data_IF_486598679830
#
_entry.id   IF_486598679830
#
_cell.length_a   1.000
_cell.length_b   1.000
_cell.length_c   1.000
_cell.angle_alpha   90.00
_cell.angle_beta   90.00
_cell.angle_gamma   90.00
#
_symmetry.space_group_name_H-M   'P 1'
#
loop_
_entity.id
_entity.type
_entity.pdbx_description
1 polymer ?
#
# COMPACT_ATOMS: atom_id res chain seq x y z
N UNK A 1 10.23 -0.29 16.90
CA UNK A 1 9.29 0.08 15.36
C UNK A 1 9.86 -0.32 14.34
N UNK A 2 9.26 -1.45 13.40
CA UNK A 2 9.73 -1.68 12.27
C UNK A 2 9.52 -1.74 10.98
N UNK A 3 9.98 -0.98 10.14
CA UNK A 3 9.28 -0.69 8.46
C UNK A 3 8.18 0.42 9.05
N UNK A 4 8.33 1.09 9.71
CA UNK A 4 6.90 1.78 9.73
C UNK A 4 6.58 3.34 8.98
N UNK A 5 5.37 3.75 8.19
CA UNK A 5 5.29 5.08 8.01
C UNK A 5 4.54 5.69 8.95
N UNK A 6 5.18 6.92 9.10
CA UNK A 6 4.85 8.04 9.92
C UNK A 6 4.52 9.75 9.56
N UNK A 7 3.68 10.28 10.19
CA UNK A 7 2.89 11.53 10.00
C UNK A 7 2.33 11.47 8.45
N UNK A 8 1.77 12.61 7.66
CA UNK A 8 1.77 13.77 8.48
C UNK A 8 1.74 14.01 9.39
N UNK A 9 2.93 14.93 10.09
CA UNK A 9 1.94 15.48 11.56
C UNK A 9 2.08 17.31 11.26
N UNK A 10 1.10 17.74 11.81
CA UNK A 10 0.55 19.14 11.10
C UNK A 10 1.35 19.61 12.56
N UNK A 11 0.82 19.69 13.70
CA UNK A 11 0.97 20.63 14.63
C UNK A 11 2.10 20.09 16.09
N UNK A 12 2.65 21.32 16.23
CA UNK A 12 3.66 21.46 17.67
C UNK A 12 3.58 20.42 18.81
N UNK A 13 2.38 20.53 18.95
CA UNK A 13 2.22 19.33 19.92
C UNK A 13 2.16 17.75 19.97
N UNK A 14 1.68 17.21 18.70
CA UNK A 14 2.07 15.90 18.04
C UNK A 14 3.40 16.00 17.69
N UNK A 15 4.36 16.74 17.21
CA UNK A 15 5.96 17.02 17.21
C UNK A 15 6.49 16.50 18.79
N UNK A 16 6.21 17.22 19.54
CA UNK A 16 6.35 17.22 20.80
C UNK A 16 6.06 15.65 21.29
N UNK A 17 4.99 15.72 21.49
CA UNK A 17 4.85 13.76 21.79
C UNK A 17 5.42 12.64 21.01
N UNK A 18 5.55 12.64 19.86
CA UNK A 18 5.72 11.87 18.79
C UNK A 18 7.43 12.38 19.05
N UNK A 19 8.33 12.99 19.95
CA UNK A 19 9.55 12.84 19.70
C UNK A 19 9.97 12.33 21.34
N UNK A 20 8.83 12.93 22.00
CA UNK A 20 8.87 12.15 23.61
C UNK A 20 8.70 10.17 23.59
N UNK A 21 7.76 10.04 23.09
CA UNK A 21 7.61 8.83 22.41
C UNK A 21 8.82 8.19 22.03
N UNK A 22 9.05 8.29 20.93
CA UNK A 22 10.53 7.61 19.82
C UNK A 22 11.53 8.00 20.90
N UNK A 23 11.63 8.89 21.78
CA UNK A 23 13.00 8.86 22.68
C UNK A 23 13.06 7.43 23.57
N UNK A 24 11.88 7.14 23.69
CA UNK A 24 12.04 5.56 24.94
C UNK A 24 12.16 4.79 24.01
N UNK A 25 12.27 4.46 22.16
CA UNK A 25 11.93 3.56 21.56
C UNK A 25 13.83 2.70 21.79
N UNK A 26 13.97 1.46 21.41
CA UNK A 26 15.26 0.86 21.20
C UNK A 26 15.71 1.21 20.26
N UNK A 27 14.39 1.09 19.12
CA UNK A 27 14.78 0.56 17.47
C UNK A 27 13.82 1.69 17.01
N UNK A 28 14.61 2.14 15.54
CA UNK A 28 13.04 2.86 14.69
C UNK A 28 13.65 3.07 13.43
N UNK A 29 12.96 1.83 12.90
CA UNK A 29 12.70 1.10 11.35
C UNK A 29 11.76 1.94 10.47
N UNK A 30 11.87 2.78 9.65
CA UNK A 30 10.93 3.37 8.75
C UNK A 30 11.34 3.00 7.40
N UNK A 31 10.31 2.60 6.41
CA UNK A 31 10.09 2.28 5.23
C UNK A 31 10.42 2.95 4.21
N UNK A 32 10.26 4.69 4.07
CA UNK A 32 10.31 5.32 3.06
C UNK A 32 11.23 6.49 3.85
N UNK A 33 11.70 7.61 2.73
CA UNK A 33 12.34 8.50 3.18
C UNK A 33 11.31 9.65 3.71
N UNK A 34 10.21 9.39 3.22
CA UNK A 34 9.19 10.73 3.88
C UNK A 34 8.96 10.67 5.33
N UNK A 35 8.59 9.25 5.76
CA UNK A 35 8.59 9.00 7.40
C UNK A 35 9.91 9.46 8.03
N UNK A 36 11.00 9.30 7.32
CA UNK A 36 12.27 9.36 8.00
C UNK A 36 12.40 11.48 8.39
N UNK A 37 11.96 11.73 6.97
CA UNK A 37 12.10 13.32 6.95
C UNK A 37 10.95 13.90 8.15
N UNK A 38 9.86 13.26 8.31
CA UNK A 38 8.70 14.11 9.06
C UNK A 38 9.34 13.49 10.79
N UNK A 39 10.22 12.09 10.89
CA UNK A 39 10.59 12.34 12.39
C UNK A 39 11.82 12.99 12.86
N UNK A 40 12.53 13.77 11.94
CA UNK A 40 13.65 14.28 11.77
C UNK A 40 12.84 16.11 12.04
N UNK A 41 11.85 16.39 11.33
CA UNK A 41 11.25 17.51 12.31
C UNK A 41 10.58 17.59 13.49
N UNK A 42 10.31 16.23 13.75
CA UNK A 42 9.78 16.04 14.77
C UNK A 42 10.74 16.27 15.90
N UNK A 43 12.34 16.23 15.82
CA UNK A 43 13.32 16.38 16.37
C UNK A 43 13.71 14.93 17.11
N UNK A 44 13.51 14.04 16.41
CA UNK A 44 13.74 12.59 16.48
C UNK A 44 15.30 12.83 16.13
N UNK A 45 16.10 12.13 16.49
CA UNK A 45 17.66 12.29 16.43
C UNK A 45 18.16 11.29 14.98
N UNK A 46 18.87 11.95 14.18
CA UNK A 46 19.14 11.14 12.65
C UNK A 46 20.06 9.73 12.85
N UNK A 47 20.50 9.21 13.97
CA UNK A 47 21.29 8.51 13.86
C UNK A 47 20.57 7.40 14.85
N UNK A 48 19.29 7.66 15.57
CA UNK A 48 17.94 6.47 15.28
C UNK A 48 17.22 6.19 14.71
N UNK A 49 17.30 6.95 13.77
CA UNK A 49 16.42 6.38 12.38
C UNK A 49 16.73 5.74 11.68
N UNK A 50 16.64 4.50 11.36
CA UNK A 50 17.27 3.74 10.32
C UNK A 50 16.30 3.15 8.85
N UNK A 51 16.55 3.10 7.85
CA UNK A 51 15.84 3.12 6.95
C UNK A 51 15.95 1.87 6.14
N UNK A 52 14.31 1.31 6.48
CA UNK A 52 14.92 -0.23 6.28
C UNK A 52 13.89 -0.59 5.11
N UNK A 53 13.84 -1.92 4.57
CA UNK A 53 12.84 -2.46 3.71
C UNK A 53 11.47 -2.26 4.52
N UNK A 54 10.16 -2.30 3.45
CA UNK A 54 9.03 -2.77 4.24
C UNK A 54 9.16 -4.26 4.63
N UNK A 55 8.19 -4.52 5.64
CA UNK A 55 8.48 -6.16 6.64
C UNK A 55 7.85 -7.55 5.41
N UNK A 56 6.86 -6.66 4.09
CA UNK A 56 6.09 -7.62 3.41
C UNK A 56 7.34 -8.27 2.10
N UNK A 57 8.34 -7.16 2.35
CA UNK A 57 9.78 -7.93 1.32
C UNK A 57 10.09 -8.97 2.33
N UNK A 58 10.05 -9.37 3.09
CA UNK A 58 10.80 -10.73 3.95
C UNK A 58 9.98 -12.31 3.56
N UNK A 59 8.59 -11.74 3.13
CA UNK A 59 7.51 -12.91 2.94
C UNK A 59 8.09 -13.93 1.66
N UNK A 60 8.18 -14.59 1.62
CA UNK A 60 8.75 -16.18 0.33
C UNK A 60 7.32 -15.86 -0.09
N UNK A 61 6.45 -15.73 -1.63
CA UNK A 61 5.82 -16.16 -2.56
C UNK A 61 5.44 -17.61 -1.88
N UNK A 62 4.60 -18.27 -1.16
CA UNK A 62 4.45 -19.07 -1.44
C UNK A 62 2.57 -19.60 -2.67
N UNK A 63 2.91 -20.72 -3.05
CA UNK A 63 1.73 -21.63 -3.85
C UNK A 63 1.11 -22.39 -3.01
N UNK A 64 0.23 -21.62 -1.97
CA UNK A 64 -0.27 -22.53 -0.89
C UNK A 64 -1.37 -23.06 -1.50
N UNK A 65 -1.91 -24.25 -1.28
CA UNK A 65 -3.48 -24.66 -1.25
C UNK A 65 -4.18 -24.17 -1.76
N UNK A 66 -4.39 -22.90 -0.70
CA UNK A 66 -5.92 -21.77 -0.80
C UNK A 66 -5.32 -20.97 -2.21
N UNK A 67 -4.09 -20.53 -3.02
CA UNK A 67 -3.87 -19.87 -4.23
C UNK A 67 -4.41 -21.01 -5.40
N UNK A 68 -3.75 -22.50 -5.13
CA UNK A 68 -4.16 -23.19 -6.07
C UNK A 68 -5.80 -22.99 -6.10
N UNK A 69 -6.27 -23.35 -5.38
CA UNK A 69 -7.69 -23.24 -5.02
C UNK A 69 -8.45 -22.08 -6.12
N UNK A 70 -8.29 -20.83 -5.30
CA UNK A 70 -8.55 -19.53 -6.08
C UNK A 70 -8.13 -19.64 -7.46
N UNK A 71 -7.01 -20.07 -8.36
CA UNK A 71 -6.63 -20.39 -9.66
C UNK A 71 -7.95 -21.31 -10.29
N UNK A 72 -7.68 -22.59 -9.65
CA UNK A 72 -8.75 -23.12 -10.32
C UNK A 72 -10.28 -22.81 -10.28
N UNK A 73 -10.81 -22.76 -9.04
CA UNK A 73 -12.56 -22.23 -9.05
C UNK A 73 -12.51 -21.05 -10.21
N UNK A 74 -11.65 -20.39 -10.58
CA UNK A 74 -11.59 -19.28 -11.14
C UNK A 74 -11.00 -19.71 -12.86
N UNK A 75 -10.91 -20.17 -13.03
CA UNK A 75 -10.24 -21.03 -14.54
C UNK A 75 -8.79 -19.99 -14.74
N UNK A 76 -8.21 -19.43 -13.82
CA UNK A 76 -6.69 -18.73 -14.46
C UNK A 76 -5.63 -19.21 -14.42
N UNK A 77 -5.06 -19.43 -15.84
CA UNK A 77 -3.77 -19.66 -15.70
C UNK A 77 -2.97 -18.69 -15.99
N UNK A 78 -1.85 -19.61 -15.20
CA UNK A 78 -0.57 -18.08 -14.78
C UNK A 78 0.20 -17.64 -16.48
N UNK A 79 0.47 -16.37 -16.11
CA UNK A 79 0.67 -15.74 -16.70
C UNK A 79 -0.59 -14.84 -18.35
N UNK A 80 -1.84 -15.38 -18.01
CA UNK A 80 -3.07 -14.86 -18.64
C UNK A 80 -3.70 -14.41 -18.36
N UNK A 81 -3.84 -13.91 -17.15
CA UNK A 81 -4.93 -12.84 -16.33
C UNK A 81 -4.29 -11.91 -15.38
N UNK A 82 -5.16 -11.15 -15.20
CA UNK A 82 -4.83 -9.93 -14.81
C UNK A 82 -5.29 -9.94 -13.25
N UNK A 83 -5.04 -9.71 -12.46
CA UNK A 83 -5.63 -9.23 -10.84
C UNK A 83 -5.91 -7.64 -10.66
N UNK A 84 -7.16 -7.00 -10.43
CA UNK A 84 -7.29 -5.48 -10.17
C UNK A 84 -7.93 -5.77 -8.88
N UNK A 85 -7.10 -4.65 -8.09
CA UNK A 85 -7.78 -4.20 -6.76
C UNK A 85 -8.62 -2.98 -6.49
N UNK A 86 -9.59 -2.71 -6.76
CA UNK A 86 -10.28 -1.49 -6.43
C UNK A 86 -10.64 -0.64 -5.37
N UNK A 87 -9.21 0.02 -4.83
CA UNK A 87 -9.30 1.00 -3.75
C UNK A 87 -10.47 2.19 -4.04
N UNK A 88 -11.32 1.65 -3.15
CA UNK A 88 -12.60 3.50 -2.93
C UNK A 88 -11.46 4.46 -1.55
N UNK A 89 -11.03 5.38 -2.22
CA UNK A 89 -10.51 6.59 -1.72
C UNK A 89 -11.71 7.06 -1.17
N UNK A 90 -11.46 7.14 0.64
CA UNK A 90 -12.85 7.84 1.83
C UNK A 90 -12.20 9.40 1.80
N UNK A 91 -10.97 9.74 2.05
CA UNK A 91 -10.48 11.05 2.30
C UNK A 91 -9.85 11.72 1.64
N UNK A 92 -9.80 11.66 0.36
CA UNK A 92 -9.26 12.21 -0.58
C UNK A 92 -11.41 12.93 -1.24
N UNK A 93 -11.18 14.45 -1.17
CA UNK A 93 -11.89 15.42 -2.41
C UNK A 93 -12.49 15.02 -3.51
N UNK A 94 -12.39 13.46 -3.79
CA UNK A 94 -12.92 12.69 -5.29
C UNK A 94 -14.45 13.28 -4.55
N UNK A 95 -14.83 14.53 -5.32
CA UNK A 95 -16.42 14.61 -5.59
C UNK A 95 -17.07 13.33 -6.28
N UNK A 96 -18.18 12.99 -6.06
CA UNK A 96 -18.83 11.81 -6.56
C UNK A 96 -18.35 11.50 -7.99
N UNK A 97 -18.46 12.76 -8.62
CA UNK A 97 -17.86 13.14 -9.84
C UNK A 97 -16.42 12.46 -10.77
N UNK A 98 -15.23 12.69 -9.50
CA UNK A 98 -14.33 12.25 -9.75
C UNK A 98 -14.27 10.63 -9.33
N UNK A 99 -14.65 10.61 -8.57
CA UNK A 99 -14.89 8.47 -8.63
C UNK A 99 -15.56 7.82 -9.06
N UNK A 100 -16.66 8.33 -9.68
CA UNK A 100 -17.06 7.79 -11.02
C UNK A 100 -16.26 8.08 -12.37
N UNK A 101 -15.56 9.12 -12.63
CA UNK A 101 -14.18 9.00 -13.51
C UNK A 101 -13.69 8.38 -13.36
N UNK A 102 -12.73 8.14 -12.51
CA UNK A 102 -12.12 7.14 -11.87
C UNK A 102 -12.53 5.46 -12.06
N UNK A 103 -13.42 5.26 -11.66
CA UNK A 103 -14.11 4.00 -12.36
C UNK A 103 -14.23 3.65 -14.06
N UNK A 104 -14.54 4.83 -14.63
CA UNK A 104 -15.00 5.04 -16.27
C UNK A 104 -13.34 4.34 -16.79
N UNK A 105 -12.94 5.18 -16.49
CA UNK A 105 -10.95 4.88 -16.45
C UNK A 105 -10.54 3.88 -16.67
N UNK A 106 -10.85 3.74 -15.25
CA UNK A 106 -10.22 1.89 -14.57
C UNK A 106 -11.38 0.88 -15.40
N UNK A 107 -12.79 0.90 -15.81
CA UNK A 107 -13.47 -0.11 -16.91
C UNK A 107 -12.82 0.10 -17.91
N UNK A 108 -12.69 1.09 -18.73
CA UNK A 108 -12.06 1.41 -20.12
C UNK A 108 -10.38 0.71 -20.23
N UNK A 109 -9.69 0.72 -18.85
CA UNK A 109 -8.35 0.00 -19.05
C UNK A 109 -8.56 -1.68 -18.92
N UNK A 110 -9.69 -2.39 -18.18
CA UNK A 110 -10.04 -3.40 -18.27
C UNK A 110 -10.56 -4.00 -19.74
N UNK A 111 -11.55 -3.21 -19.94
CA UNK A 111 -12.00 -3.53 -21.75
C UNK A 111 -10.71 -3.62 -22.60
N UNK A 112 -10.16 -2.66 -22.31
CA UNK A 112 -8.57 -2.93 -23.72
C UNK A 112 -7.96 -4.19 -23.01
N UNK A 113 -7.28 -4.62 -21.82
CA UNK A 113 -6.84 -6.04 -21.56
C UNK A 113 -7.61 -6.61 -21.62
N UNK A 114 -8.38 -6.64 -21.51
CA UNK A 114 -9.61 -8.18 -22.22
C UNK A 114 -9.70 -7.85 -23.76
N UNK A 115 -9.74 -7.37 -24.51
CA UNK A 115 -10.60 -7.32 -25.53
C UNK A 115 -9.11 -7.02 -26.91
N UNK A 116 -8.32 -6.15 -26.39
CA UNK A 116 -6.67 -6.12 -27.10
C UNK A 116 -5.52 -7.15 -26.47
N UNK A 117 -5.55 -7.54 -25.64
CA UNK A 117 -4.46 -7.87 -25.21
C UNK A 117 -4.90 -9.68 -24.88
N UNK A 118 -6.29 -10.20 -24.66
CA UNK A 118 -7.11 -11.32 -24.39
C UNK A 118 -6.59 -11.96 -23.48
N UNK A 119 -6.22 -11.11 -22.55
CA UNK A 119 -6.50 -11.71 -20.70
C UNK A 119 -7.58 -11.66 -19.81
N UNK A 120 -7.41 -12.81 -19.29
CA UNK A 120 -8.87 -12.72 -18.40
C UNK A 120 -8.55 -11.52 -16.76
N UNK A 121 -9.46 -10.82 -17.06
CA UNK A 121 -9.51 -9.87 -15.42
C UNK A 121 -10.67 -10.22 -14.21
N UNK A 122 -9.69 -10.46 -13.31
CA UNK A 122 -10.27 -10.95 -11.74
C UNK A 122 -10.31 -9.54 -10.97
N UNK A 123 -11.55 -9.61 -10.05
CA UNK A 123 -11.29 -8.16 -9.24
C UNK A 123 -10.69 -9.22 -7.73
N UNK A 124 -10.06 -8.78 -7.41
CA UNK A 124 -9.10 -8.72 -6.03
C UNK A 124 -10.03 -8.64 -5.03
N UNK A 125 -10.71 -7.90 -4.96
CA UNK A 125 -11.82 -7.80 -3.16
C UNK A 125 -12.87 -8.77 -2.86
N UNK A 126 -13.26 -9.71 -4.21
CA UNK A 126 -13.96 -10.67 -3.73
C UNK A 126 -13.70 -11.43 -2.75
N UNK A 127 -13.90 -10.78 -1.47
CA UNK A 127 -13.82 -11.89 -0.29
C UNK A 127 -15.04 -12.97 -0.88
#
# INVERSE_FOLDING_TARGET
>A
MYGHSFGPFHNKLSHHFIRWLLSKANFIGVRENFSKKELIRCGVSTERIQLIPDAAFILEPEFSERVCDILNRNNLEPRKFAAVTVRHWYEIEITINGYRRYLQELAKSIDFIVDKLGFKVINWDLK
#
